data_IF_457016315572
#
_entry.id   IF_457016315572
#
_cell.length_a   1.000
_cell.length_b   1.000
_cell.length_c   1.000
_cell.angle_alpha   90.00
_cell.angle_beta   90.00
_cell.angle_gamma   90.00
#
_symmetry.space_group_name_H-M   'P 1'
#
loop_
_entity.id
_entity.type
_entity.pdbx_description
1 polymer ?
#
# COMPACT_ATOMS: atom_id res chain seq x y z
N UNK A 1 6.24 13.21 -12.75
CA UNK A 1 6.85 14.04 -11.54
C UNK A 1 7.82 12.71 -10.99
N UNK A 2 9.26 13.46 -10.65
CA UNK A 2 10.44 12.56 -10.22
C UNK A 2 9.83 11.92 -8.90
N UNK A 3 10.40 10.24 -8.88
CA UNK A 3 10.34 9.39 -7.81
C UNK A 3 11.21 10.29 -6.39
N UNK A 4 12.41 10.63 -7.42
CA UNK A 4 13.48 11.39 -6.60
C UNK A 4 12.84 12.84 -5.20
N UNK A 5 12.31 13.30 -5.75
CA UNK A 5 11.56 13.80 -5.38
C UNK A 5 10.18 13.95 -4.61
N UNK A 6 9.47 12.94 -4.49
CA UNK A 6 8.10 11.93 -4.06
C UNK A 6 9.04 11.54 -2.29
N UNK A 7 10.35 11.05 -2.32
CA UNK A 7 11.14 10.73 -1.34
C UNK A 7 11.55 11.91 -0.68
N UNK A 8 12.15 12.86 -1.31
CA UNK A 8 12.43 14.00 -0.60
C UNK A 8 11.49 14.46 0.02
N UNK A 9 9.91 14.56 -0.27
CA UNK A 9 9.26 15.48 0.26
C UNK A 9 8.38 14.08 1.69
N UNK A 10 8.21 12.68 1.66
CA UNK A 10 8.15 12.29 2.40
C UNK A 10 8.59 12.46 3.55
N UNK A 11 10.02 12.50 3.84
CA UNK A 11 10.99 12.37 4.77
C UNK A 11 11.09 13.71 5.41
N UNK A 12 10.11 15.10 4.67
CA UNK A 12 10.16 16.47 5.20
C UNK A 12 9.22 16.64 6.32
N UNK A 13 9.97 16.96 7.25
CA UNK A 13 8.83 17.18 8.92
C UNK A 13 7.94 17.72 8.47
N UNK A 14 8.55 19.26 7.72
CA UNK A 14 8.08 20.84 7.83
C UNK A 14 6.41 20.32 6.91
N UNK A 15 6.50 19.53 5.78
CA UNK A 15 5.83 18.65 4.79
C UNK A 15 5.10 18.00 5.05
N UNK A 16 5.62 17.29 6.47
CA UNK A 16 4.50 15.79 6.83
C UNK A 16 3.46 16.30 7.42
N UNK A 17 3.87 17.99 8.45
CA UNK A 17 2.71 18.31 8.79
C UNK A 17 1.51 19.19 8.35
N UNK A 18 2.14 19.70 7.15
CA UNK A 18 1.23 20.37 6.69
C UNK A 18 0.31 19.64 5.18
N UNK A 19 1.41 18.83 4.84
CA UNK A 19 0.69 18.05 3.49
C UNK A 19 0.22 16.62 3.69
N UNK A 20 -1.31 16.83 3.24
CA UNK A 20 -2.52 15.77 3.70
C UNK A 20 -1.64 14.39 2.66
N UNK A 21 -0.99 14.93 1.66
CA UNK A 21 -0.90 13.69 0.46
C UNK A 21 0.64 12.97 0.94
N UNK A 22 1.17 13.78 1.24
CA UNK A 22 2.61 13.42 2.16
C UNK A 22 2.71 12.56 3.25
N UNK A 23 1.55 12.60 4.55
CA UNK A 23 0.96 12.04 5.19
C UNK A 23 0.81 10.54 5.01
N UNK A 24 -0.37 10.77 3.65
CA UNK A 24 -0.80 9.15 3.18
C UNK A 24 0.22 8.45 2.67
N UNK A 25 1.23 9.51 2.14
CA UNK A 25 2.05 8.09 1.39
C UNK A 25 3.10 7.81 2.47
N UNK A 26 3.91 8.58 3.21
CA UNK A 26 3.98 7.82 4.51
C UNK A 26 3.74 6.82 5.50
N UNK A 27 2.46 7.23 5.97
CA UNK A 27 1.80 6.07 6.74
C UNK A 27 1.22 4.59 5.91
N UNK A 28 0.67 4.70 4.95
CA UNK A 28 0.30 3.59 4.20
C UNK A 28 1.93 2.89 3.75
N UNK A 29 3.07 3.41 3.56
CA UNK A 29 4.68 3.13 2.90
C UNK A 29 4.60 2.42 4.77
N UNK A 30 4.52 2.71 5.67
CA UNK A 30 4.53 2.42 7.13
C UNK A 30 3.91 1.06 7.46
N UNK A 31 2.96 0.97 6.96
CA UNK A 31 1.97 0.09 7.29
C UNK A 31 2.25 -1.23 6.73
N UNK A 32 2.60 -0.80 5.49
CA UNK A 32 3.40 -1.89 4.84
C UNK A 32 4.87 -2.57 5.44
N UNK A 33 5.44 -1.52 5.58
CA UNK A 33 6.55 -2.22 6.12
C UNK A 33 7.05 -2.27 7.52
N UNK A 34 5.39 -2.14 8.28
CA UNK A 34 5.27 -2.65 10.09
C UNK A 34 4.71 -4.34 9.63
N UNK A 35 4.53 -5.03 8.28
CA UNK A 35 4.14 -5.92 8.33
C UNK A 35 5.43 -6.94 8.67
N UNK A 36 6.69 -6.70 8.15
CA UNK A 36 7.61 -7.89 8.36
C UNK A 36 8.48 -7.45 9.86
N UNK A 37 8.04 -6.55 10.12
CA UNK A 37 8.28 -5.98 12.11
C UNK A 37 7.64 -6.98 13.05
N UNK A 38 6.15 -6.75 12.55
CA UNK A 38 5.60 -7.36 13.79
C UNK A 38 5.64 -9.33 12.99
N UNK A 39 6.21 -9.96 11.68
CA UNK A 39 6.09 -11.39 11.66
C UNK A 39 7.64 -11.13 12.83
N UNK A 40 8.92 -10.51 12.72
CA UNK A 40 10.09 -10.63 13.07
C UNK A 40 9.86 -10.51 14.55
N UNK A 41 9.14 -9.98 14.84
CA UNK A 41 9.11 -10.15 16.42
C UNK A 41 8.33 -11.19 17.21
N UNK A 42 7.20 -11.98 16.30
CA UNK A 42 6.88 -13.04 16.70
C UNK A 42 7.49 -13.95 16.46
N UNK A 43 8.58 -13.51 15.45
CA UNK A 43 9.53 -15.07 15.44
C UNK A 43 10.60 -15.11 16.28
N UNK A 44 10.88 -13.46 16.83
CA UNK A 44 11.89 -13.41 17.47
C UNK A 44 11.73 -14.52 19.12
N UNK A 45 10.32 -14.02 19.48
CA UNK A 45 9.69 -14.93 20.64
C UNK A 45 9.88 -15.99 20.72
N UNK A 46 9.28 -17.09 19.35
CA UNK A 46 9.50 -17.83 19.41
C UNK A 46 11.15 -18.82 19.31
N UNK A 47 12.19 -18.13 18.42
CA UNK A 47 13.28 -18.45 18.59
C UNK A 47 13.81 -18.73 20.02
N UNK A 48 13.78 -17.24 20.69
CA UNK A 48 14.27 -17.29 22.00
C UNK A 48 13.35 -18.68 23.23
N UNK A 49 12.48 -18.96 23.13
CA UNK A 49 12.09 -19.44 23.51
C UNK A 49 12.97 -21.10 23.05
N UNK A 50 12.82 -21.44 21.84
CA UNK A 50 13.63 -22.48 21.44
C UNK A 50 15.17 -22.69 21.83
N UNK A 51 15.72 -21.40 21.81
CA UNK A 51 17.31 -21.11 22.47
C UNK A 51 17.10 -21.67 23.73
N UNK A 52 16.56 -21.09 24.83
CA UNK A 52 15.93 -21.52 25.71
C UNK A 52 15.91 -22.71 26.76
N UNK A 53 15.16 -23.64 25.77
CA UNK A 53 14.73 -24.99 25.88
C UNK A 53 16.38 -25.85 25.33
N UNK A 54 17.22 -25.53 24.14
CA UNK A 54 18.30 -25.85 24.00
C UNK A 54 19.50 -25.59 24.66
N UNK A 55 19.42 -24.86 25.67
CA UNK A 55 20.19 -24.65 26.82
C UNK A 55 19.64 -25.53 28.05
N UNK A 56 18.71 -25.79 28.54
CA UNK A 56 18.12 -26.26 29.30
C UNK A 56 18.12 -27.77 28.76
N UNK A 57 18.34 -28.10 27.41
CA UNK A 57 18.43 -29.50 27.36
C UNK A 57 19.70 -30.06 27.29
N UNK A 58 20.83 -29.19 26.45
CA UNK A 58 22.22 -29.20 26.97
C UNK A 58 22.64 -29.20 28.16
N UNK A 59 22.37 -28.43 29.06
CA UNK A 59 22.33 -28.65 31.20
C UNK A 59 21.89 -29.91 31.45
N UNK A 60 20.91 -30.60 30.71
CA UNK A 60 20.50 -31.97 31.13
C UNK A 60 21.11 -32.88 31.07
N UNK A 61 21.83 -33.18 29.40
CA UNK A 61 22.33 -33.88 29.21
C UNK A 61 24.30 -34.05 29.45
N UNK A 62 24.38 -33.11 30.56
CA UNK A 62 25.63 -33.38 31.41
C UNK A 62 26.74 -32.56 30.67
N UNK A 63 26.73 -31.51 30.18
CA UNK A 63 28.18 -30.67 29.55
C UNK A 63 28.99 -30.28 30.33
N UNK A 64 30.09 -31.03 31.00
CA UNK A 64 31.00 -30.55 32.03
C UNK A 64 31.50 -29.01 32.34
N UNK A 65 30.83 -28.34 31.07
CA UNK A 65 31.65 -26.82 31.22
C UNK A 65 30.07 -25.98 30.43
N UNK A 66 29.27 -26.29 31.07
CA UNK A 66 28.13 -25.34 31.05
C UNK A 66 27.98 -23.71 31.43
N UNK A 67 28.77 -23.37 32.04
CA UNK A 67 28.66 -22.10 32.37
C UNK A 67 29.42 -21.57 31.04
N UNK A 68 30.97 -21.69 30.71
CA UNK A 68 31.34 -21.58 29.57
C UNK A 68 31.19 -21.24 28.43
N UNK A 69 29.79 -22.53 27.90
CA UNK A 69 29.24 -22.95 26.68
C UNK A 69 28.31 -21.82 26.89
N UNK A 70 27.51 -21.79 27.88
CA UNK A 70 26.43 -20.68 27.98
C UNK A 70 26.78 -19.43 27.66
N UNK A 71 27.68 -18.95 27.66
CA UNK A 71 28.58 -17.71 27.96
C UNK A 71 28.57 -17.43 26.16
N UNK A 72 29.43 -18.15 25.73
CA UNK A 72 29.64 -18.64 23.95
C UNK A 72 28.42 -18.72 23.06
N UNK A 73 27.37 -19.12 23.85
CA UNK A 73 26.21 -19.54 22.90
C UNK A 73 25.15 -18.36 22.56
N UNK A 74 25.78 -17.11 24.37
CA UNK A 74 24.75 -16.03 23.81
C UNK A 74 25.43 -14.98 23.03
N UNK A 75 26.91 -15.10 22.99
CA UNK A 75 27.60 -14.42 21.74
C UNK A 75 27.11 -14.37 21.07
N UNK A 76 27.37 -15.99 20.47
CA UNK A 76 27.13 -16.43 19.14
C UNK A 76 25.49 -16.40 18.65
N UNK A 77 24.59 -15.97 19.34
CA UNK A 77 23.03 -15.42 18.87
C UNK A 77 23.23 -14.20 18.80
N UNK A 78 24.09 -12.83 19.80
CA UNK A 78 23.83 -11.90 19.67
C UNK A 78 24.61 -11.27 18.46
N UNK A 79 25.29 -12.05 18.13
CA UNK A 79 26.73 -11.47 16.84
C UNK A 79 25.77 -12.29 15.74
N UNK A 80 24.98 -13.37 15.78
CA UNK A 80 24.06 -13.58 14.41
C UNK A 80 22.93 -12.60 14.43
N UNK A 81 21.99 -12.23 15.80
CA UNK A 81 21.36 -10.45 15.63
C UNK A 81 21.76 -9.61 14.93
N UNK A 82 23.15 -9.36 15.33
CA UNK A 82 23.19 -7.78 14.70
C UNK A 82 24.14 -8.27 13.24
N UNK A 83 24.09 -9.44 12.74
CA UNK A 83 24.37 -9.79 11.28
C UNK A 83 22.77 -9.37 10.63
N UNK A 84 21.99 -10.12 10.92
CA UNK A 84 20.46 -9.78 10.44
C UNK A 84 19.67 -8.69 10.78
N UNK A 85 20.74 -7.69 11.53
CA UNK A 85 19.94 -6.35 12.01
C UNK A 85 19.98 -5.29 10.91
N UNK A 86 21.44 -6.01 10.39
CA UNK A 86 21.67 -5.07 8.75
C UNK A 86 20.85 -4.84 7.40
N UNK A 87 20.36 -6.51 7.63
CA UNK A 87 19.89 -7.03 6.73
C UNK A 87 18.43 -6.47 6.59
N UNK A 88 18.07 -6.59 7.84
CA UNK A 88 16.63 -6.29 8.17
C UNK A 88 16.20 -4.88 8.42
N UNK A 89 17.10 -4.01 8.67
CA UNK A 89 17.12 -2.27 7.78
C UNK A 89 17.05 -2.06 6.43
N UNK A 90 17.79 -2.86 6.01
CA UNK A 90 17.68 -2.61 4.19
C UNK A 90 16.08 -2.97 3.88
N UNK A 91 15.98 -4.14 4.18
CA UNK A 91 14.20 -5.02 3.67
C UNK A 91 13.26 -4.22 4.35
N UNK A 92 13.39 -3.17 5.73
CA UNK A 92 12.85 -2.16 6.21
C UNK A 92 12.79 -1.45 4.98
N UNK A 93 13.32 -0.61 4.82
CA UNK A 93 13.60 0.87 4.26
C UNK A 93 13.55 0.10 3.06
N UNK A 94 13.65 -0.98 2.46
CA UNK A 94 13.27 -1.37 0.78
C UNK A 94 11.70 -0.97 0.82
N UNK A 95 10.90 -2.06 1.88
CA UNK A 95 9.68 -2.10 1.94
C UNK A 95 9.09 -0.57 2.12
N UNK A 96 9.46 -0.15 3.00
CA UNK A 96 9.37 1.19 3.52
C UNK A 96 9.00 2.46 2.22
N UNK A 97 10.34 2.73 1.32
CA UNK A 97 10.02 3.28 -0.09
C UNK A 97 8.91 2.48 -0.62
N UNK A 98 9.14 1.16 -1.56
CA UNK A 98 8.43 0.55 -1.93
C UNK A 98 6.41 0.97 -1.67
N UNK A 99 6.11 0.98 -0.31
CA UNK A 99 5.36 1.32 -0.14
C UNK A 99 4.29 2.76 -0.30
N UNK A 100 5.82 3.90 -0.32
CA UNK A 100 5.67 4.75 -0.36
C UNK A 100 5.14 5.37 -2.16
N UNK A 101 5.84 4.35 -2.80
CA UNK A 101 5.50 4.59 -4.13
C UNK A 101 3.95 3.74 -4.47
N UNK A 102 3.64 2.74 -3.68
CA UNK A 102 2.09 2.06 -3.97
C UNK A 102 1.52 2.80 -3.71
N UNK A 103 1.65 3.94 -2.95
CA UNK A 103 0.86 4.71 -2.01
C UNK A 103 0.63 5.99 -3.27
N UNK A 104 1.79 6.03 -3.50
CA UNK A 104 1.66 7.65 -5.05
C UNK A 104 0.75 6.63 -6.19
N UNK A 105 0.94 5.62 -6.66
CA UNK A 105 0.44 4.78 -7.78
C UNK A 105 -1.52 4.84 -7.04
N UNK A 106 -1.95 4.96 -6.01
CA UNK A 106 -2.93 4.89 -5.36
C UNK A 106 -3.46 6.36 -5.75
N UNK A 107 -2.56 7.57 -5.46
CA UNK A 107 -3.19 8.86 -5.70
C UNK A 107 -3.08 9.48 -7.64
N UNK A 108 -2.42 8.94 -8.15
CA UNK A 108 -2.45 8.99 -9.10
C UNK A 108 -3.13 9.67 -10.27
N UNK A 109 -4.60 8.38 -10.21
CA UNK A 109 -5.77 8.83 -11.14
C UNK A 109 -6.50 10.46 -10.50
N UNK A 110 -6.35 10.44 -9.08
CA UNK A 110 -7.41 12.05 -8.33
C UNK A 110 -6.43 12.91 -9.43
N UNK A 111 -4.79 12.76 -9.23
CA UNK A 111 -3.96 13.80 -9.24
C UNK A 111 -4.12 14.25 -11.20
N UNK A 112 -4.37 13.13 -11.94
CA UNK A 112 -4.36 12.93 -13.47
C UNK A 112 -5.88 13.96 -13.43
N UNK A 113 -6.50 13.62 -13.16
CA UNK A 113 -7.70 14.75 -13.05
C UNK A 113 -8.28 16.08 -13.04
N UNK A 114 -7.40 16.61 -11.52
CA UNK A 114 -7.02 17.47 -10.66
C UNK A 114 -6.25 18.83 -11.73
N UNK A 115 -5.69 18.24 -11.88
CA UNK A 115 -4.58 18.33 -12.92
C UNK A 115 -4.89 18.90 -14.21
N UNK A 116 -6.03 18.16 -14.74
CA UNK A 116 -6.53 18.70 -16.13
C UNK A 116 -7.24 19.63 -15.94
N UNK A 117 -7.96 19.74 -14.61
CA UNK A 117 -9.20 20.59 -14.34
C UNK A 117 -8.51 21.88 -13.99
N UNK A 118 -7.27 21.94 -14.05
CA UNK A 118 -6.33 23.25 -13.00
C UNK A 118 -5.87 23.64 -14.43
N UNK A 119 -5.17 22.67 -15.36
CA UNK A 119 -4.60 23.42 -16.82
C UNK A 119 -5.70 23.87 -17.58
N UNK A 120 -6.64 23.02 -17.80
CA UNK A 120 -7.93 23.78 -18.93
C UNK A 120 -8.70 25.12 -18.68
N UNK A 121 -8.30 25.08 -16.90
CA UNK A 121 -8.75 26.87 -16.77
C UNK A 121 -7.75 27.74 -17.12
N UNK A 122 -6.62 27.83 -17.51
CA UNK A 122 -5.47 28.34 -17.25
C UNK A 122 -5.43 28.44 -19.01
N UNK A 123 -5.67 27.13 -19.82
CA UNK A 123 -5.72 26.95 -21.06
C UNK A 123 -6.99 26.01 -21.89
N UNK A 124 -7.91 26.77 -22.00
CA UNK A 124 -8.81 25.76 -22.98
C UNK A 124 -8.56 25.07 -24.11
N UNK A 125 -7.69 24.91 -24.79
CA UNK A 125 -6.66 23.78 -25.47
C UNK A 125 -6.11 22.34 -25.08
N UNK A 126 -6.23 23.02 -23.53
CA UNK A 126 -5.46 21.06 -23.05
C UNK A 126 -6.45 20.31 -23.60
N UNK A 127 -5.90 19.14 -23.74
CA UNK A 127 -6.51 17.61 -24.05
C UNK A 127 -6.77 16.81 -22.78
N UNK A 128 -7.75 16.39 -22.48
CA UNK A 128 -7.32 15.19 -21.23
C UNK A 128 -6.72 14.12 -21.70
N UNK A 129 -5.90 13.59 -21.19
CA UNK A 129 -5.03 12.10 -21.92
C UNK A 129 -4.57 11.34 -20.83
N UNK A 130 -5.90 10.39 -20.26
CA UNK A 130 -5.46 9.78 -19.20
C UNK A 130 -4.67 8.61 -19.69
N UNK A 131 -3.11 8.79 -18.93
CA UNK A 131 -2.24 7.68 -19.20
C UNK A 131 -3.03 6.14 -18.43
N UNK A 132 -2.50 5.46 -19.79
CA UNK A 132 -3.20 3.96 -20.14
C UNK A 132 -2.77 2.97 -18.50
N UNK A 133 -2.18 3.78 -17.82
CA UNK A 133 -1.92 3.08 -16.38
C UNK A 133 -2.64 3.29 -15.08
N UNK A 134 -3.51 3.96 -15.56
CA UNK A 134 -4.01 4.75 -14.50
C UNK A 134 -5.75 3.49 -14.47
N UNK A 135 -5.70 2.13 -13.48
CA UNK A 135 -6.02 0.98 -13.95
C UNK A 135 -7.61 1.25 -12.79
N UNK A 136 -8.09 2.67 -12.66
CA UNK A 136 -9.54 2.85 -12.08
C UNK A 136 -10.13 3.11 -13.87
N UNK A 137 -10.38 1.66 -14.72
CA UNK A 137 -10.74 2.22 -15.38
C UNK A 137 -12.34 2.45 -15.60
N UNK A 138 -13.29 1.95 -14.79
CA UNK A 138 -14.55 2.95 -14.61
C UNK A 138 -14.01 4.44 -14.32
N UNK A 139 -13.41 5.33 -13.54
CA UNK A 139 -13.61 6.28 -13.30
C UNK A 139 -12.70 7.27 -14.66
N UNK A 140 -11.56 6.72 -14.79
CA UNK A 140 -11.02 6.80 -16.62
C UNK A 140 -11.84 7.07 -17.25
N UNK A 141 -12.51 6.34 -17.70
CA UNK A 141 -13.46 5.78 -18.71
C UNK A 141 -14.86 6.98 -18.91
N UNK A 142 -15.24 7.26 -17.41
CA UNK A 142 -16.24 8.18 -17.12
C UNK A 142 -15.81 9.72 -16.97
N UNK A 143 -14.51 10.01 -16.63
CA UNK A 143 -14.10 11.47 -16.74
C UNK A 143 -13.49 11.72 -18.41
N UNK A 144 -13.27 10.78 -18.83
CA UNK A 144 -13.04 11.20 -20.69
C UNK A 144 -13.94 11.33 -21.12
N UNK A 145 -14.96 10.74 -21.01
CA UNK A 145 -16.71 11.10 -21.70
C UNK A 145 -16.74 12.38 -21.02
N UNK A 146 -16.81 12.66 -19.83
CA UNK A 146 -17.51 13.71 -19.16
C UNK A 146 -16.76 15.06 -19.68
N UNK A 147 -15.42 14.89 -19.48
CA UNK A 147 -14.24 16.12 -19.91
C UNK A 147 -14.94 16.48 -21.48
N UNK A 148 -14.93 15.80 -22.43
CA UNK A 148 -15.28 15.91 -23.69
C UNK A 148 -16.76 16.21 -24.06
N UNK A 149 -17.51 15.61 -23.53
CA UNK A 149 -18.73 15.89 -23.26
C UNK A 149 -18.90 17.77 -22.74
N UNK A 150 -18.85 18.08 -21.74
CA UNK A 150 -18.34 19.61 -21.27
C UNK A 150 -17.49 20.52 -22.27
N UNK A 151 -16.62 19.87 -22.98
CA UNK A 151 -15.73 20.86 -23.96
C UNK A 151 -16.69 20.93 -25.07
N UNK A 152 -17.73 19.52 -25.71
CA UNK A 152 -18.35 20.25 -26.52
C UNK A 152 -19.49 21.09 -26.17
N UNK A 153 -19.98 20.98 -24.96
CA UNK A 153 -20.83 21.93 -24.21
C UNK A 153 -20.52 23.44 -24.26
N UNK A 154 -19.37 23.34 -23.48
CA UNK A 154 -18.52 24.83 -24.10
C UNK A 154 -18.40 25.38 -25.21
N UNK A 155 -17.72 24.84 -26.48
CA UNK A 155 -17.80 24.86 -27.87
C UNK A 155 -19.35 25.49 -28.38
N UNK A 156 -20.29 24.63 -27.75
CA UNK A 156 -21.55 25.26 -28.28
C UNK A 156 -22.38 26.46 -27.10
N UNK A 157 -21.25 26.70 -26.44
CA UNK A 157 -21.82 28.31 -25.91
C UNK A 157 -23.00 27.36 -24.68
N UNK A 158 -23.42 26.02 -24.55
CA UNK A 158 -24.75 26.15 -23.72
C UNK A 158 -24.52 24.81 -23.04
N UNK A 159 -25.05 24.88 -22.07
CA UNK A 159 -24.95 23.81 -20.77
C UNK A 159 -26.61 23.08 -20.88
N UNK A 160 -26.34 22.18 -21.65
CA UNK A 160 -28.08 21.68 -20.89
C UNK A 160 -28.25 20.09 -20.54
N UNK A 161 -29.03 19.46 -19.42
CA UNK A 161 -28.88 18.10 -19.36
C UNK A 161 -29.05 17.04 -20.77
N UNK A 162 -27.63 16.10 -20.26
CA UNK A 162 -27.57 15.23 -21.33
C UNK A 162 -27.08 13.89 -20.34
N UNK A 163 -28.53 13.05 -21.45
CA UNK A 163 -28.51 11.55 -20.54
C UNK A 163 -27.13 10.74 -20.24
N UNK A 164 -26.83 10.52 -19.60
CA UNK A 164 -25.59 9.64 -19.11
C UNK A 164 -25.68 8.05 -19.94
N UNK A 165 -24.71 7.99 -20.21
CA UNK A 165 -25.10 6.31 -20.79
C UNK A 165 -25.02 5.23 -20.39
N UNK A 166 -26.27 4.54 -20.48
CA UNK A 166 -26.59 3.36 -19.51
C UNK A 166 -25.51 2.70 -19.28
N UNK A 167 -24.78 2.46 -19.65
CA UNK A 167 -23.38 1.34 -18.62
C UNK A 167 -22.88 2.44 -17.67
N UNK A 168 -23.66 3.76 -17.39
CA UNK A 168 -22.90 4.30 -16.15
C UNK A 168 -24.07 4.45 -15.49
N UNK A 169 -25.19 4.13 -15.91
CA UNK A 169 -26.36 4.45 -15.39
C UNK A 169 -26.59 3.61 -13.79
N UNK A 170 -26.60 2.88 -13.86
CA UNK A 170 -27.21 1.49 -12.78
C UNK A 170 -25.70 1.47 -11.78
N UNK A 171 -25.12 2.18 -11.80
CA UNK A 171 -24.04 2.38 -10.84
C UNK A 171 -24.40 3.13 -10.05
N UNK A 172 -24.92 2.69 -8.56
CA UNK A 172 -25.09 2.86 -7.50
C UNK A 172 -24.32 3.32 -6.35
N UNK A 173 -23.18 2.52 -6.59
CA UNK A 173 -22.05 2.12 -5.51
C UNK A 173 -20.79 1.68 -5.80
N UNK A 174 -19.71 1.96 -5.12
CA UNK A 174 -18.78 1.94 -5.14
C UNK A 174 -18.32 0.38 -6.14
N UNK A 175 -18.10 0.05 -7.44
CA UNK A 175 -18.15 -0.64 -8.18
C UNK A 175 -16.17 -1.40 -7.63
N UNK A 176 -16.39 -2.85 -7.95
CA UNK A 176 -15.20 -3.71 -7.35
C UNK A 176 -14.48 -3.39 -8.56
N UNK A 177 -12.92 -2.88 -8.89
CA UNK A 177 -12.54 -2.78 -10.41
C UNK A 177 -10.99 -3.81 -9.72
N UNK A 178 -11.25 -5.67 -10.36
CA UNK A 178 -10.82 -6.54 -10.63
C UNK A 178 -9.55 -6.31 -10.40
N UNK A 179 -9.33 -5.45 -12.04
CA UNK A 179 -8.01 -5.43 -12.86
C UNK A 179 -6.85 -4.29 -11.79
N UNK A 180 -7.77 -3.63 -11.55
CA UNK A 180 -7.04 -2.57 -10.27
C UNK A 180 -6.56 -3.46 -9.10
N UNK A 181 -7.81 -4.16 -8.24
CA UNK A 181 -7.50 -4.89 -7.12
C UNK A 181 -6.15 -5.88 -7.08
N UNK A 182 -6.62 -7.05 -8.41
CA UNK A 182 -5.14 -7.92 -8.49
C UNK A 182 -3.74 -7.62 -9.14
N UNK A 183 -3.52 -6.42 -9.66
CA UNK A 183 -2.24 -5.54 -10.21
C UNK A 183 -1.74 -5.52 -8.62
N UNK A 184 -3.01 -4.18 -8.17
CA UNK A 184 -1.93 -3.64 -6.39
C UNK A 184 -1.48 -4.59 -5.86
N UNK A 185 -2.75 -5.89 -5.79
CA UNK A 185 -2.84 -7.38 -4.71
C UNK A 185 -1.18 -7.51 -4.90
N UNK A 186 -0.64 -7.71 -6.59
CA UNK A 186 0.52 -8.37 -6.55
C UNK A 186 1.41 -7.87 -6.26
N UNK A 187 1.64 -6.48 -6.76
CA UNK A 187 2.77 -5.75 -6.06
C UNK A 187 2.92 -5.63 -4.70
N UNK A 188 1.88 -5.94 -3.76
CA UNK A 188 2.08 -5.99 -2.31
C UNK A 188 2.34 -7.29 -2.18
N UNK A 189 1.59 -8.44 -2.80
CA UNK A 189 2.45 -10.06 -2.12
C UNK A 189 3.61 -10.21 -2.36
N UNK A 190 4.69 -9.15 -3.74
CA UNK A 190 5.66 -9.32 -3.96
C UNK A 190 6.86 -9.25 -2.97
N UNK A 191 5.88 -8.17 -2.30
CA UNK A 191 6.86 -7.57 -0.92
C UNK A 191 6.40 -8.39 0.19
N UNK A 192 5.54 -9.54 0.31
CA UNK A 192 5.50 -10.20 1.24
C UNK A 192 6.32 -11.39 0.89
N UNK A 193 6.51 -12.36 -0.29
CA UNK A 193 7.21 -13.29 -0.57
C UNK A 193 8.82 -12.61 -0.44
N UNK A 194 9.31 -11.69 -0.50
CA UNK A 194 10.73 -11.01 -0.34
C UNK A 194 11.04 -11.23 1.23
N UNK A 195 9.83 -11.10 1.73
CA UNK A 195 10.22 -10.89 3.61
C UNK A 195 9.62 -12.42 3.93
N UNK A 196 9.14 -13.30 3.31
CA UNK A 196 8.64 -14.74 3.67
C UNK A 196 10.01 -15.41 3.23
N UNK A 197 10.72 -14.92 2.13
CA UNK A 197 11.93 -15.84 2.07
C UNK A 197 13.07 -15.18 2.93
N UNK A 198 13.31 -14.29 3.37
CA UNK A 198 14.28 -13.81 4.12
C UNK A 198 14.14 -14.07 5.45
N UNK A 199 12.85 -14.76 6.15
CA UNK A 199 12.60 -14.84 7.51
C UNK A 199 12.95 -16.73 7.50
N UNK A 200 12.53 -17.17 6.41
CA UNK A 200 12.82 -18.53 6.45
C UNK A 200 14.03 -18.48 6.85
N UNK A 201 15.09 -18.33 5.45
CA UNK A 201 16.41 -18.16 5.67
C UNK A 201 16.84 -17.93 7.15
N UNK A 202 16.59 -16.93 7.37
CA UNK A 202 17.27 -16.21 8.71
C UNK A 202 16.93 -17.06 9.98
N UNK A 203 15.60 -17.71 9.90
CA UNK A 203 15.14 -18.35 10.99
C UNK A 203 15.97 -19.84 11.07
N UNK A 204 15.99 -20.61 9.87
CA UNK A 204 16.57 -21.53 9.75
C UNK A 204 18.23 -21.67 9.79
N UNK A 205 18.71 -20.70 9.48
CA UNK A 205 19.94 -20.74 9.13
C UNK A 205 19.90 -20.23 11.05
N UNK A 206 19.84 -19.78 11.85
CA UNK A 206 20.46 -19.86 13.15
C UNK A 206 20.02 -21.14 13.82
N UNK A 207 18.75 -21.96 13.38
CA UNK A 207 18.89 -23.02 14.32
C UNK A 207 19.33 -24.39 13.32
N UNK A 208 20.07 -24.31 12.09
CA UNK A 208 20.66 -25.32 11.80
C UNK A 208 22.31 -25.22 12.81
N UNK A 209 22.77 -23.88 12.66
CA UNK A 209 24.02 -23.75 13.34
C UNK A 209 23.89 -23.94 14.97
N UNK A 210 22.69 -23.83 15.66
CA UNK A 210 22.56 -24.45 16.74
C UNK A 210 22.54 -25.69 16.91
N UNK A 211 21.67 -26.80 15.92
CA UNK A 211 22.00 -28.27 15.73
C UNK A 211 23.05 -28.51 14.97
N UNK A 212 23.77 -28.37 14.72
CA UNK A 212 25.47 -28.44 14.20
C UNK A 212 26.23 -28.76 15.71
N UNK A 213 26.24 -27.47 16.59
CA UNK A 213 26.51 -27.11 17.91
C UNK A 213 26.19 -28.24 18.62
N UNK A 214 24.90 -28.82 18.72
CA UNK A 214 24.44 -29.49 19.34
C UNK A 214 25.43 -30.44 19.05
N UNK A 215 25.31 -31.57 17.77
CA UNK A 215 26.03 -32.51 17.03
C UNK A 215 27.61 -32.47 17.68
N UNK A 216 28.52 -31.49 17.53
CA UNK A 216 29.46 -31.23 17.30
C UNK A 216 29.95 -31.35 19.38
N UNK A 217 28.95 -31.60 20.10
CA UNK A 217 29.27 -31.01 21.49
C UNK A 217 28.57 -32.54 22.54
N UNK A 218 27.52 -32.86 22.11
CA UNK A 218 26.91 -34.11 22.67
C UNK A 218 27.45 -34.77 21.99
N UNK A 219 27.13 -35.98 23.14
CA UNK A 219 27.35 -37.77 23.09
C UNK A 219 26.43 -38.39 21.67
N UNK A 220 27.30 -38.55 20.77
CA UNK A 220 25.95 -39.83 19.74
C UNK A 220 25.56 -40.64 20.36
N UNK A 221 23.71 -40.32 20.89
CA UNK A 221 22.76 -40.86 21.00
C UNK A 221 21.83 -40.56 20.41
N UNK A 222 21.13 -41.79 20.18
CA UNK A 222 19.66 -41.74 19.55
C UNK A 222 18.48 -40.75 20.28
N UNK A 223 18.67 -40.63 21.29
CA UNK A 223 17.43 -39.82 22.06
C UNK A 223 17.64 -38.20 21.72
N UNK A 224 19.23 -37.61 21.87
CA UNK A 224 19.64 -36.71 21.48
C UNK A 224 19.33 -36.26 20.31
N UNK A 225 19.22 -37.06 18.76
CA UNK A 225 19.56 -37.02 18.11
C UNK A 225 17.49 -37.04 17.50
N UNK A 226 17.14 -37.90 17.97
CA UNK A 226 15.60 -37.84 17.85
C UNK A 226 14.73 -36.33 18.41
N UNK A 227 15.37 -36.10 19.53
CA UNK A 227 14.85 -34.55 19.66
C UNK A 227 15.05 -33.46 18.98
N UNK A 228 16.50 -33.38 18.55
CA UNK A 228 16.92 -32.06 17.85
C UNK A 228 15.90 -32.20 16.37
N UNK A 229 15.85 -33.69 16.13
CA UNK A 229 15.04 -34.13 14.92
C UNK A 229 13.98 -33.58 14.84
N UNK A 230 13.29 -33.77 15.77
CA UNK A 230 12.07 -33.36 16.24
C UNK A 230 11.48 -31.63 16.65
N UNK A 231 12.70 -31.05 17.35
CA UNK A 231 12.75 -29.62 17.60
C UNK A 231 12.53 -28.85 16.26
N UNK A 232 13.28 -29.60 15.02
CA UNK A 232 13.59 -28.77 13.61
C UNK A 232 12.27 -28.73 12.75
N UNK A 233 11.87 -29.71 13.22
CA UNK A 233 9.99 -30.33 12.81
C UNK A 233 9.10 -29.27 13.16
N UNK A 234 9.16 -29.16 14.87
CA UNK A 234 8.24 -27.88 15.55
C UNK A 234 8.73 -26.62 15.29
N UNK A 235 9.88 -26.43 14.88
CA UNK A 235 10.34 -25.02 14.18
C UNK A 235 10.01 -24.78 13.23
N UNK A 236 10.31 -25.88 12.30
CA UNK A 236 9.49 -25.33 10.55
C UNK A 236 7.50 -25.40 10.46
N UNK A 237 7.39 -25.94 11.71
CA UNK A 237 5.76 -25.72 11.36
C UNK A 237 5.35 -24.47 12.41
N UNK A 238 6.10 -23.74 13.28
CA UNK A 238 5.79 -22.06 13.38
C UNK A 238 6.41 -21.52 12.64
N UNK A 239 7.39 -21.79 12.18
CA UNK A 239 7.90 -20.36 11.01
C UNK A 239 6.90 -20.62 9.70
N UNK A 240 6.64 -21.55 9.21
CA UNK A 240 5.35 -21.89 8.57
C UNK A 240 4.36 -21.14 8.58
N UNK A 241 3.61 -21.38 9.89
CA UNK A 241 2.51 -21.00 10.32
C UNK A 241 2.28 -19.33 10.65
N UNK A 242 3.60 -18.49 10.86
CA UNK A 242 3.77 -17.40 11.10
C UNK A 242 3.95 -16.63 9.29
N UNK A 243 4.61 -17.66 8.81
CA UNK A 243 4.54 -17.04 7.52
C UNK A 243 3.48 -16.58 6.67
N UNK A 244 1.89 -17.95 7.02
CA UNK A 244 0.99 -18.01 6.32
C UNK A 244 0.25 -16.83 7.17
N UNK A 245 0.63 -16.32 8.30
CA UNK A 245 -0.35 -15.05 8.62
C UNK A 245 0.36 -13.81 7.92
N UNK A 246 1.35 -13.58 7.99
CA UNK A 246 2.36 -12.69 7.29
C UNK A 246 1.37 -12.39 5.98
N UNK A 247 1.36 -13.64 4.98
CA UNK A 247 0.63 -13.41 3.66
C UNK A 247 -0.68 -12.97 3.70
N UNK A 248 -1.05 -13.18 4.69
CA UNK A 248 -2.90 -12.67 5.16
C UNK A 248 -2.75 -11.66 6.04
N UNK A 249 -2.29 -11.15 6.69
CA UNK A 249 -1.97 -9.50 6.50
C UNK A 249 -1.64 -8.80 5.45
N UNK A 250 -1.20 -9.36 4.41
CA UNK A 250 -0.88 -8.38 3.29
C UNK A 250 -2.02 -8.52 2.70
N UNK A 251 -2.40 -8.94 2.09
CA UNK A 251 -3.80 -9.73 2.00
C UNK A 251 -5.10 -9.08 2.47
N UNK A 252 -5.24 -8.39 3.79
CA UNK A 252 -6.08 -7.79 4.22
C UNK A 252 -5.76 -6.20 4.25
N UNK A 253 -4.42 -6.05 4.12
CA UNK A 253 -3.82 -4.62 3.40
C UNK A 253 -3.76 -3.90 2.67
N UNK A 254 -3.80 -5.36 1.15
CA UNK A 254 -4.37 -4.63 -0.12
C UNK A 254 -6.02 -4.18 -0.04
N UNK A 255 -6.76 -5.09 0.49
CA UNK A 255 -8.49 -4.85 0.89
C UNK A 255 -8.05 -3.43 1.15
N UNK A 256 -7.50 -2.93 2.72
CA UNK A 256 -7.59 -1.92 3.06
C UNK A 256 -7.54 -0.90 1.56
N UNK A 257 -6.52 -0.89 1.68
CA UNK A 257 -5.59 0.26 0.27
C UNK A 257 -6.47 0.22 -0.76
N UNK A 258 -7.34 -0.41 -1.33
CA UNK A 258 -8.21 -1.19 -2.41
C UNK A 258 -9.47 0.12 -1.30
N UNK A 259 -9.77 0.10 -0.46
CA UNK A 259 -11.12 0.84 -0.02
C UNK A 259 -10.94 2.09 -0.21
N UNK A 260 -9.26 2.83 0.08
CA UNK A 260 -9.13 4.30 0.60
C UNK A 260 -8.83 4.93 -0.85
N UNK A 261 -9.21 4.29 -2.35
CA UNK A 261 -9.23 4.39 -3.70
C UNK A 261 -10.85 4.27 -4.26
N UNK A 262 -11.34 3.30 -4.07
CA UNK A 262 -12.58 2.66 -4.83
C UNK A 262 -13.39 3.69 -4.15
N UNK A 263 -13.20 4.27 -2.88
CA UNK A 263 -14.82 4.80 -2.17
C UNK A 263 -14.69 6.65 -3.00
N UNK A 264 -13.53 7.02 -2.64
CA UNK A 264 -13.35 8.42 -3.46
C UNK A 264 -13.61 8.31 -4.60
N UNK A 265 -12.96 7.30 -6.09
CA UNK A 265 -13.46 7.07 -7.23
C UNK A 265 -15.01 7.17 -7.52
N UNK A 266 -15.58 6.61 -6.89
CA UNK A 266 -17.01 6.40 -6.46
C UNK A 266 -17.76 8.30 -6.14
N UNK A 267 -17.28 8.80 -5.07
CA UNK A 267 -17.85 10.21 -5.21
C UNK A 267 -17.33 11.25 -6.45
N UNK A 268 -16.39 11.24 -6.96
CA UNK A 268 -15.80 11.97 -8.00
C UNK A 268 -16.99 11.10 -9.42
N UNK A 269 -16.71 10.34 -9.59
CA UNK A 269 -18.33 9.45 -10.27
C UNK A 269 -19.28 10.06 -10.65
N UNK A 270 -19.84 9.91 -9.04
CA UNK A 270 -21.04 10.32 -8.75
C UNK A 270 -21.54 11.81 -8.86
N UNK A 271 -20.63 12.56 -8.68
CA UNK A 271 -20.67 13.89 -9.05
C UNK A 271 -20.45 14.74 -9.82
N UNK A 272 -19.56 14.36 -10.68
CA UNK A 272 -19.72 14.26 -12.55
C UNK A 272 -20.92 13.92 -12.78
N UNK A 273 -20.96 12.77 -12.55
CA UNK A 273 -22.68 12.16 -13.23
C UNK A 273 -24.05 13.31 -13.37
N UNK A 274 -23.99 13.50 -11.66
CA UNK A 274 -24.93 14.27 -11.48
C UNK A 274 -25.03 15.95 -11.78
N UNK A 275 -23.52 16.54 -12.26
CA UNK A 275 -23.35 17.54 -12.88
C UNK A 275 -23.87 17.20 -14.03
N UNK A 276 -23.53 16.78 -15.09
CA UNK A 276 -24.32 16.61 -16.35
C UNK A 276 -25.71 16.21 -16.61
N UNK A 277 -26.42 15.91 -15.45
CA UNK A 277 -27.63 15.40 -15.51
C UNK A 277 -28.47 16.68 -15.07
N UNK A 278 -27.65 18.21 -15.30
CA UNK A 278 -28.45 18.81 -14.83
C UNK A 278 -28.33 19.97 -13.65
N UNK A 279 -27.57 18.92 -12.72
CA UNK A 279 -27.50 19.58 -10.98
C UNK A 279 -26.57 20.02 -10.94
N UNK A 280 -26.43 21.16 -11.60
CA UNK A 280 -24.90 21.98 -11.89
C UNK A 280 -24.31 22.54 -10.45
N UNK A 281 -25.36 22.69 -9.19
CA UNK A 281 -24.81 22.75 -7.95
C UNK A 281 -24.07 21.70 -7.37
N UNK A 282 -23.84 20.24 -7.93
CA UNK A 282 -23.38 19.36 -7.67
C UNK A 282 -21.81 19.36 -7.14
N UNK A 283 -21.20 19.35 -5.87
CA UNK A 283 -19.81 19.34 -5.89
C UNK A 283 -19.69 18.31 -4.85
N UNK A 284 -18.19 17.84 -5.44
CA UNK A 284 -17.35 16.81 -4.55
C UNK A 284 -16.83 17.17 -3.38
N UNK A 285 -17.25 16.25 -2.45
CA UNK A 285 -17.11 16.54 -0.77
C UNK A 285 -17.13 14.92 -0.28
N UNK A 286 -15.63 14.73 0.01
CA UNK A 286 -15.26 13.42 0.72
C UNK A 286 -15.20 13.45 2.03
N UNK A 287 -15.74 12.89 2.90
CA UNK A 287 -15.47 13.08 4.24
C UNK A 287 -14.35 11.69 4.56
N UNK A 288 -13.22 11.84 5.21
CA UNK A 288 -12.75 11.07 5.90
C UNK A 288 -11.09 10.83 4.45
N UNK A 289 -11.19 11.72 3.26
CA UNK A 289 -10.01 11.28 2.47
C UNK A 289 -9.76 13.05 2.21
N UNK A 290 -8.88 13.43 3.10
CA UNK A 290 -8.53 14.55 3.32
C UNK A 290 -7.37 14.95 2.30
N UNK A 291 -6.83 13.89 2.33
CA UNK A 291 -5.73 13.79 0.99
C UNK A 291 -5.92 13.82 -0.19
N UNK A 292 -7.17 13.79 -0.24
CA UNK A 292 -8.11 14.14 -1.82
C UNK A 292 -8.37 15.71 -1.99
N UNK A 293 -8.40 16.18 -1.11
CA UNK A 293 -8.82 17.39 -1.22
C UNK A 293 -7.97 18.74 -1.71
N UNK A 294 -7.13 18.73 -2.13
CA UNK A 294 -6.35 19.19 -3.34
C UNK A 294 -7.06 19.19 -4.56
N UNK A 295 -6.91 17.76 -4.91
CA UNK A 295 -7.80 17.83 -6.13
C UNK A 295 -8.94 17.48 -6.49
N UNK A 296 -9.93 17.68 -5.52
CA UNK A 296 -11.68 17.97 -5.68
C UNK A 296 -11.49 19.34 -5.50
N UNK A 297 -11.06 20.05 -4.75
CA UNK A 297 -10.95 21.78 -4.47
C UNK A 297 -10.99 22.23 -6.10
N UNK A 298 -9.77 21.82 -7.26
CA UNK A 298 -9.40 22.07 -8.35
C UNK A 298 -10.38 21.44 -9.48
N UNK A 299 -11.34 20.36 -9.30
CA UNK A 299 -12.16 19.54 -10.11
C UNK A 299 -13.31 20.77 -9.66
N UNK A 300 -13.64 21.09 -8.60
CA UNK A 300 -14.89 21.56 -7.87
C UNK A 300 -14.79 22.87 -8.42
N UNK A 301 -13.19 23.91 -8.56
CA UNK A 301 -13.07 24.93 -9.35
C UNK A 301 -13.57 24.84 -10.75
N UNK A 302 -12.97 23.92 -11.43
CA UNK A 302 -13.51 23.27 -12.79
C UNK A 302 -14.91 23.53 -13.17
N UNK A 303 -15.86 22.78 -12.22
CA UNK A 303 -16.90 22.75 -12.37
C UNK A 303 -18.23 24.48 -11.92
N UNK A 304 -17.31 24.92 -11.09
CA UNK A 304 -17.98 26.35 -11.26
C UNK A 304 -18.06 27.39 -11.89
N UNK A 305 -16.74 27.07 -13.20
CA UNK A 305 -16.47 28.02 -13.86
C UNK A 305 -17.18 27.60 -15.33
N UNK A 306 -17.34 25.86 -15.36
CA UNK A 306 -18.26 25.60 -16.30
C UNK A 306 -19.91 25.67 -16.10
N UNK A 307 -20.54 25.90 -15.10
CA UNK A 307 -21.58 26.36 -14.35
C UNK A 307 -21.51 28.33 -15.06
N UNK A 308 -20.68 28.79 -14.57
CA UNK A 308 -21.07 30.00 -14.82
C UNK A 308 -20.68 30.70 -16.03
N UNK A 309 -19.93 30.16 -16.80
CA UNK A 309 -19.60 30.16 -17.93
C UNK A 309 -21.11 30.24 -18.96
N UNK A 310 -21.30 29.18 -19.19
CA UNK A 310 -22.04 28.04 -20.15
C UNK A 310 -23.54 28.53 -19.83
N UNK A 311 -23.99 28.45 -18.15
CA UNK A 311 -25.37 29.37 -17.71
C UNK A 311 -25.58 31.06 -18.00
N UNK A 312 -24.75 31.39 -18.03
CA UNK A 312 -24.69 33.31 -18.30
C UNK A 312 -24.94 33.06 -19.91
N UNK A 313 -24.20 32.28 -20.38
CA UNK A 313 -24.36 32.56 -22.30
C UNK A 313 -25.59 31.99 -22.83
N UNK A 314 -26.76 31.13 -21.90
CA UNK A 314 -28.14 30.26 -22.11
C UNK A 314 -28.72 31.73 -21.68
N UNK A 315 -28.67 32.52 -20.94
CA UNK A 315 -29.46 33.79 -20.50
C UNK A 315 -29.47 34.87 -21.16
N UNK A 316 -28.15 34.86 -21.93
CA UNK A 316 -28.04 36.30 -23.11
C UNK A 316 -28.87 35.51 -24.11
N UNK A 317 -28.77 34.34 -24.77
CA UNK A 317 -29.47 33.70 -25.97
C UNK A 317 -30.88 33.55 -25.87
N UNK A 318 -31.42 34.35 -24.76
CA UNK A 318 -33.04 33.99 -24.45
C UNK A 318 -33.70 35.42 -24.63
N UNK A 319 -32.64 36.27 -24.38
CA UNK A 319 -32.90 38.09 -24.35
C UNK A 319 -32.84 38.43 -25.90
N UNK A 320 -31.91 37.76 -27.21
CA UNK A 320 -32.58 37.75 -28.53
C UNK A 320 -33.30 37.92 -29.22
#
# INVERSE_FOLDING_TARGET
MNFTSILKSAFNYRLLKTDEEVRFRLFNGLKIASIPVLTCCVLIIFLWVFLSMDLVFFKSNGYANFEQFNEVFYDFIISKLLEFSVIFIGLFTMTLIFGIYISELLLRPFRVIGDYCEKFLEDRTTSYDPDFFSDLKLLTRFSEWFFNTIYIADQNGMLKPIEVPQKFTRIHKPVFEKGFFLQFSFLILATSIVSVIFFYEVIGGVHEQVVQMAFDILPNKYEIQYFLLYQTSVLGSIIVGTLIVQVFAYILLSVNLYKKVSTPAFGIFATMRSFIKGRYDSRVHLIGYSYLRPQCRKLNKYLSEMQKSLHKADKNSIQD
#
